data_IF_620596031310
#
_entry.id   IF_620596031310
#
_cell.length_a   1.000
_cell.length_b   1.000
_cell.length_c   1.000
_cell.angle_alpha   90.00
_cell.angle_beta   90.00
_cell.angle_gamma   90.00
#
_symmetry.space_group_name_H-M   'P 1'
#
loop_
_entity.id
_entity.type
_entity.pdbx_description
1 polymer ?
#
# COMPACT_ATOMS: atom_id res chain seq x y z
N UNK A 1 -43.94 -40.56 -8.04
CA UNK A 1 -44.12 -39.13 -7.91
C UNK A 1 -43.06 -38.40 -7.34
N UNK A 2 -42.70 -37.26 -7.78
CA UNK A 2 -41.44 -36.44 -8.04
C UNK A 2 -40.81 -36.12 -6.88
N UNK A 3 -39.30 -36.31 -6.40
CA UNK A 3 -38.49 -35.91 -5.16
C UNK A 3 -37.79 -34.26 -5.76
N UNK A 4 -38.42 -33.58 -5.11
CA UNK A 4 -38.06 -32.30 -4.79
C UNK A 4 -36.78 -31.88 -4.47
N UNK A 5 -35.66 -31.96 -5.60
CA UNK A 5 -34.23 -31.54 -4.72
C UNK A 5 -34.22 -30.10 -4.94
N UNK A 6 -34.45 -29.28 -3.75
CA UNK A 6 -34.28 -28.05 -4.00
C UNK A 6 -32.55 -27.57 -3.59
N UNK A 7 -32.23 -27.74 -4.46
CA UNK A 7 -30.70 -26.73 -4.78
C UNK A 7 -31.01 -25.42 -4.59
N UNK A 8 -30.52 -24.70 -3.84
CA UNK A 8 -31.02 -23.28 -3.45
C UNK A 8 -29.61 -22.85 -2.70
N UNK A 9 -28.77 -22.30 -3.30
CA UNK A 9 -27.94 -21.33 -3.39
C UNK A 9 -28.10 -20.25 -2.25
N UNK A 10 -27.47 -20.71 -1.06
CA UNK A 10 -26.87 -20.22 -0.11
C UNK A 10 -25.65 -20.82 0.31
N UNK A 11 -24.66 -20.58 -1.17
CA UNK A 11 -23.46 -21.31 -0.67
C UNK A 11 -22.47 -19.70 -0.53
N UNK A 12 -21.37 -19.88 0.18
CA UNK A 12 -20.35 -18.38 0.04
C UNK A 12 -20.25 -17.65 0.39
N UNK A 13 -20.40 -17.20 1.87
CA UNK A 13 -20.53 -16.09 2.53
C UNK A 13 -19.93 -16.25 3.96
N UNK A 14 -19.16 -17.41 4.08
CA UNK A 14 -18.48 -17.75 5.71
C UNK A 14 -17.70 -18.36 5.66
N UNK A 15 -17.18 -19.81 4.53
CA UNK A 15 -16.02 -20.10 4.82
C UNK A 15 -14.86 -19.87 3.36
N UNK A 16 -14.67 -19.07 3.20
CA UNK A 16 -12.97 -19.03 2.19
C UNK A 16 -12.48 -17.94 3.36
N UNK A 17 -11.81 -19.19 4.51
CA UNK A 17 -10.72 -19.76 4.24
C UNK A 17 -9.79 -19.29 2.97
N UNK A 18 -9.47 -18.19 3.67
CA UNK A 18 -8.06 -17.22 2.67
C UNK A 18 -6.91 -17.59 3.71
N UNK A 19 -6.36 -18.80 3.97
CA UNK A 19 -5.28 -18.61 4.89
C UNK A 19 -4.02 -17.61 4.14
N UNK A 20 -4.41 -16.25 4.14
CA UNK A 20 -3.04 -15.19 4.00
C UNK A 20 -2.62 -14.88 5.21
N UNK A 21 -1.71 -16.54 5.67
CA UNK A 21 -0.51 -15.68 6.73
C UNK A 21 0.51 -15.21 6.08
N UNK A 22 0.32 -13.85 5.28
CA UNK A 22 1.66 -13.02 5.10
C UNK A 22 1.81 -12.54 6.73
N UNK A 23 3.07 -13.27 7.30
CA UNK A 23 3.44 -12.47 8.45
C UNK A 23 3.94 -11.27 8.45
N UNK A 24 2.79 -10.29 8.84
CA UNK A 24 2.33 -8.59 8.91
C UNK A 24 3.71 -8.32 10.07
N UNK A 25 4.80 -8.04 10.07
CA UNK A 25 5.70 -7.45 10.73
C UNK A 25 5.40 -6.53 10.98
N UNK A 26 4.22 -6.55 12.66
CA UNK A 26 3.46 -4.77 13.09
C UNK A 26 4.20 -4.98 14.44
N UNK A 27 5.00 -3.81 14.25
CA UNK A 27 5.84 -3.12 14.88
C UNK A 27 4.94 -2.52 15.70
N UNK A 28 4.32 -2.55 17.11
CA UNK A 28 3.44 -1.64 17.67
C UNK A 28 4.11 -0.84 18.35
N UNK A 29 4.61 -0.15 18.23
CA UNK A 29 5.36 0.93 19.39
C UNK A 29 4.05 1.44 20.00
N UNK A 30 3.98 1.60 21.09
CA UNK A 30 2.73 2.25 22.08
C UNK A 30 2.04 3.54 21.34
N UNK A 31 0.94 2.62 20.94
CA UNK A 31 -0.34 3.67 19.89
C UNK A 31 0.01 3.89 18.66
N UNK A 32 1.09 3.59 17.79
CA UNK A 32 1.40 3.57 16.35
C UNK A 32 1.17 2.24 15.64
N UNK A 33 0.89 1.89 14.67
CA UNK A 33 0.77 1.02 13.71
C UNK A 33 1.73 0.95 12.40
N UNK A 34 2.19 0.33 12.08
CA UNK A 34 2.96 0.31 10.93
C UNK A 34 3.30 -0.84 10.25
N UNK A 35 3.63 -0.58 9.21
CA UNK A 35 3.48 -1.86 7.90
C UNK A 35 3.89 -1.57 6.67
N UNK A 36 4.54 -2.19 6.54
CA UNK A 36 5.70 -2.33 4.64
C UNK A 36 5.01 -2.80 3.57
N UNK A 37 5.07 -2.22 2.41
CA UNK A 37 5.11 -3.06 1.40
C UNK A 37 6.00 -2.55 0.19
N UNK A 38 6.56 -3.60 -0.83
CA UNK A 38 7.40 -3.74 -1.39
C UNK A 38 6.98 -3.91 -2.89
N UNK A 39 7.62 -3.58 -3.53
CA UNK A 39 6.51 -3.92 -4.99
C UNK A 39 7.99 -3.95 -6.05
N UNK A 40 8.21 -4.71 -6.99
CA UNK A 40 9.13 -4.81 -8.43
C UNK A 40 8.69 -4.06 -9.12
N UNK A 41 9.13 -3.93 -10.63
CA UNK A 41 8.73 -3.98 -11.81
C UNK A 41 8.92 -5.16 -12.65
N UNK A 42 7.70 -5.77 -12.97
CA UNK A 42 8.03 -7.42 -13.68
C UNK A 42 8.60 -7.29 -14.81
N UNK A 43 8.69 -6.33 -15.95
CA UNK A 43 9.40 -6.43 -17.14
C UNK A 43 10.86 -6.18 -17.11
N UNK A 44 11.65 -7.19 -17.80
CA UNK A 44 12.86 -7.76 -17.98
C UNK A 44 13.89 -6.66 -17.57
N UNK A 45 15.25 -7.06 -16.47
CA UNK A 45 16.19 -6.76 -16.89
C UNK A 45 16.36 -5.30 -15.63
N UNK A 46 15.25 -4.40 -15.36
CA UNK A 46 15.25 -3.05 -14.75
C UNK A 46 15.54 -3.96 -12.82
N UNK A 47 15.74 -3.36 -12.05
CA UNK A 47 16.40 -4.15 -10.66
C UNK A 47 15.63 -2.79 -9.81
N UNK A 48 14.56 -1.93 -10.87
CA UNK A 48 13.77 -1.32 -10.36
C UNK A 48 12.52 -1.69 -9.21
N UNK A 49 12.91 -0.77 -7.62
CA UNK A 49 11.84 -1.02 -7.25
C UNK A 49 11.24 -0.07 -6.40
N UNK A 50 10.08 -0.16 -5.86
CA UNK A 50 9.45 0.72 -4.85
C UNK A 50 8.79 0.16 -3.62
N UNK A 51 9.03 0.65 -2.84
CA UNK A 51 9.18 0.05 -1.12
C UNK A 51 8.07 1.43 -0.80
N UNK A 52 6.75 0.99 -0.26
CA UNK A 52 5.80 1.71 0.40
C UNK A 52 5.64 1.48 1.80
N UNK A 53 5.84 2.66 3.05
CA UNK A 53 5.90 2.50 4.05
C UNK A 53 4.68 3.37 4.86
N UNK A 54 3.90 2.57 5.71
CA UNK A 54 2.18 2.79 6.18
C UNK A 54 2.95 3.10 7.62
N UNK A 55 2.56 4.23 8.45
CA UNK A 55 2.44 4.09 9.66
C UNK A 55 1.55 4.99 10.36
N UNK A 56 0.54 4.54 10.80
CA UNK A 56 -0.83 4.75 11.34
C UNK A 56 -0.97 5.02 12.95
N UNK A 57 -1.41 6.46 13.09
CA UNK A 57 -1.97 6.14 14.89
C UNK A 57 -3.40 5.86 15.32
N UNK A 58 -3.35 4.77 16.34
CA UNK A 58 -4.87 4.00 16.71
C UNK A 58 -5.59 4.95 17.45
N UNK A 59 -5.42 5.91 17.75
CA UNK A 59 -6.82 7.02 18.37
C UNK A 59 -7.50 7.78 17.61
N UNK A 60 -7.06 7.95 15.98
CA UNK A 60 -7.41 8.58 15.33
C UNK A 60 -8.27 7.63 14.01
N UNK A 61 -9.03 7.30 13.64
CA UNK A 61 -10.35 6.33 12.80
C UNK A 61 -10.02 6.80 11.26
N UNK A 62 -10.64 7.91 11.36
CA UNK A 62 -10.86 8.86 9.96
C UNK A 62 -9.48 8.80 9.25
N UNK A 63 -8.37 9.91 9.60
CA UNK A 63 -6.78 9.74 9.28
C UNK A 63 -6.53 8.41 9.34
N UNK A 64 -6.75 7.51 9.62
CA UNK A 64 -6.01 6.20 9.57
C UNK A 64 -6.50 5.46 8.44
N UNK A 65 -7.91 5.96 8.44
CA UNK A 65 -8.86 5.27 7.17
C UNK A 65 -7.95 6.17 5.86
N UNK A 66 -7.85 7.12 5.76
CA UNK A 66 -7.40 8.28 4.76
C UNK A 66 -6.26 7.57 4.24
N UNK A 67 -5.34 7.63 5.52
CA UNK A 67 -3.74 6.71 4.80
C UNK A 67 -3.66 5.36 4.13
N UNK A 68 -4.78 4.48 4.87
CA UNK A 68 -5.04 3.24 4.06
C UNK A 68 -5.37 3.09 2.59
N UNK A 69 -6.54 3.73 2.47
CA UNK A 69 -6.93 4.47 0.73
C UNK A 69 -5.54 5.14 0.37
N UNK A 70 -5.03 5.67 0.29
CA UNK A 70 -3.85 6.31 -0.11
C UNK A 70 -2.62 5.23 -0.70
N UNK A 71 -2.28 4.39 0.34
CA UNK A 71 -1.57 3.24 0.12
C UNK A 71 -2.12 2.26 -0.55
N UNK A 72 -3.65 1.88 -0.83
CA UNK A 72 -4.10 1.08 -1.23
C UNK A 72 -4.35 1.71 -2.83
N UNK A 73 -4.62 2.76 -3.12
CA UNK A 73 -4.53 3.74 -4.64
C UNK A 73 -3.59 3.73 -4.87
N UNK A 74 -2.13 3.87 -4.18
CA UNK A 74 -0.80 3.65 -5.28
C UNK A 74 -0.58 2.45 -5.25
N UNK A 75 -0.97 1.31 -4.32
CA UNK A 75 -0.76 -0.31 -5.02
C UNK A 75 -1.52 -0.17 -6.42
N UNK A 76 -2.66 0.20 -6.24
CA UNK A 76 -4.09 -0.14 -7.51
C UNK A 76 -2.72 0.03 -8.86
N UNK A 77 -2.41 1.40 -8.96
CA UNK A 77 -1.54 2.17 -10.08
C UNK A 77 -0.16 2.12 -10.05
N UNK A 78 0.62 1.23 -9.09
CA UNK A 78 2.00 0.26 -9.46
C UNK A 78 1.39 -0.84 -10.36
N UNK A 79 0.82 -1.79 -9.97
CA UNK A 79 0.01 -2.54 -10.24
C UNK A 79 -0.21 -2.79 -11.76
N UNK A 80 -0.93 -1.58 -11.89
CA UNK A 80 -1.26 -1.56 -14.01
C UNK A 80 0.23 -0.29 -14.40
N UNK A 81 0.69 -0.27 -13.83
CA UNK A 81 2.11 0.09 -14.41
C UNK A 81 3.09 -1.09 -14.66
N UNK A 82 2.35 -2.33 -13.79
CA UNK A 82 3.32 -3.22 -14.51
C UNK A 82 4.47 -3.87 -13.18
N UNK A 83 3.97 -2.83 -11.94
CA UNK A 83 4.89 -3.73 -10.86
C UNK A 83 3.92 -4.89 -10.39
N UNK A 84 4.72 -5.83 -8.95
CA UNK A 84 4.41 -7.31 -9.00
C UNK A 84 4.42 -6.73 -7.47
N UNK A 85 3.99 -7.25 -6.53
CA UNK A 85 4.14 -7.49 -5.06
C UNK A 85 5.05 -8.21 -4.76
N UNK A 86 6.63 -8.11 -4.07
CA UNK A 86 6.91 -9.03 -3.24
C UNK A 86 7.14 -9.98 -2.04
N UNK A 87 7.19 -11.01 -2.38
CA UNK A 87 6.69 -11.76 -0.76
C UNK A 87 7.73 -11.66 0.04
N UNK A 88 7.32 -11.11 1.32
CA UNK A 88 7.89 -10.57 2.41
C UNK A 88 9.92 -11.28 2.75
N UNK A 89 9.40 -12.57 2.39
CA UNK A 89 10.55 -13.76 2.21
C UNK A 89 11.49 -13.39 1.52
N UNK A 90 11.25 -12.99 0.77
CA UNK A 90 12.43 -11.94 -0.70
C UNK A 90 13.69 -11.40 0.15
N UNK A 91 14.71 -11.70 -0.28
CA UNK A 91 15.61 -10.82 0.52
C UNK A 91 15.88 -9.67 0.38
N UNK A 92 15.31 -8.87 1.33
CA UNK A 92 15.04 -7.13 0.91
C UNK A 92 16.74 -6.64 0.32
N UNK A 93 16.84 -5.78 -0.83
CA UNK A 93 17.97 -5.70 -0.94
C UNK A 93 18.45 -4.36 -0.46
N UNK A 94 19.96 -4.25 -0.06
CA UNK A 94 20.52 -3.55 0.68
C UNK A 94 20.49 -1.72 0.54
N UNK A 95 19.92 -1.73 -0.97
CA UNK A 95 19.64 -0.51 -1.71
C UNK A 95 18.01 -0.57 -1.93
N UNK A 96 17.41 0.15 -1.98
CA UNK A 96 15.85 0.95 -2.13
C UNK A 96 16.05 1.87 -2.93
N UNK A 97 15.56 1.95 -4.41
CA UNK A 97 16.06 2.62 -5.45
C UNK A 97 14.71 3.76 -5.01
N UNK A 98 13.96 3.52 -4.93
CA UNK A 98 12.86 4.02 -4.51
C UNK A 98 11.86 3.77 -3.38
N UNK A 99 11.28 4.62 -2.45
CA UNK A 99 11.06 4.83 -1.42
C UNK A 99 9.80 5.60 -0.86
N UNK A 100 8.54 5.15 -0.74
CA UNK A 100 7.61 6.09 -0.45
C UNK A 100 6.97 5.80 1.38
N UNK A 101 6.82 6.81 2.21
CA UNK A 101 6.75 6.93 3.47
C UNK A 101 5.30 7.68 3.70
N UNK A 102 4.46 7.11 4.12
CA UNK A 102 3.12 7.62 4.21
C UNK A 102 2.63 7.23 5.71
N UNK A 103 2.78 8.60 6.31
CA UNK A 103 3.17 8.62 7.90
C UNK A 103 1.65 9.50 8.30
N UNK A 104 0.95 8.68 9.33
CA UNK A 104 0.09 9.90 9.76
C UNK A 104 0.23 10.73 10.90
N UNK A 105 -0.08 11.72 10.62
CA UNK A 105 0.64 12.59 11.76
C UNK A 105 -0.66 13.46 12.61
N UNK A 106 -0.46 14.53 13.29
CA UNK A 106 -1.83 15.00 14.19
C UNK A 106 -2.47 15.65 13.36
N UNK A 107 -1.47 16.29 12.46
CA UNK A 107 -2.08 17.70 11.91
C UNK A 107 -2.44 17.41 10.35
N UNK A 108 -1.99 16.33 9.71
CA UNK A 108 -2.11 15.39 8.28
C UNK A 108 -1.28 14.08 7.88
N UNK A 109 -1.30 13.90 7.05
CA UNK A 109 -0.24 12.80 6.33
C UNK A 109 0.62 13.77 5.53
N UNK A 110 1.81 13.24 6.08
CA UNK A 110 3.11 13.49 5.69
C UNK A 110 3.72 12.34 4.57
N UNK A 111 4.13 12.73 4.00
CA UNK A 111 4.74 11.77 2.37
C UNK A 111 6.27 12.48 2.60
N UNK A 112 6.88 11.05 2.53
CA UNK A 112 8.39 11.33 1.78
C UNK A 112 8.55 10.64 0.74
N UNK A 113 9.14 10.61 -0.46
CA UNK A 113 9.82 10.04 -1.14
C UNK A 113 10.78 10.53 -1.37
N UNK A 114 11.27 8.86 -1.73
CA UNK A 114 13.10 8.79 -1.63
C UNK A 114 13.05 8.57 -3.03
N UNK A 115 13.78 9.34 -4.14
CA UNK A 115 14.03 8.36 -5.42
C UNK A 115 15.44 9.11 -5.99
N UNK A 116 16.25 8.53 -6.87
CA UNK A 116 17.17 8.49 -7.11
C UNK A 116 18.50 9.81 -6.16
N UNK A 117 18.13 9.29 -5.17
CA UNK A 117 18.99 10.05 -4.52
C UNK A 117 18.46 11.26 -3.80
N UNK A 118 17.05 11.69 -4.50
CA UNK A 118 16.56 13.22 -3.92
C UNK A 118 15.44 12.54 -2.76
N UNK A 119 15.14 13.24 -2.07
CA UNK A 119 14.07 13.13 -1.25
C UNK A 119 13.09 14.35 -1.40
N UNK A 120 12.16 14.21 -1.40
CA UNK A 120 10.95 15.08 -1.41
C UNK A 120 9.78 14.47 -0.06
N UNK A 121 9.95 15.80 0.59
CA UNK A 121 8.70 15.24 1.86
C UNK A 121 7.33 16.24 1.86
N UNK A 122 5.93 16.07 2.23
CA UNK A 122 5.49 17.15 1.84
C UNK A 122 3.64 16.66 2.79
N UNK A 123 3.57 17.33 3.75
CA UNK A 123 2.39 17.17 4.80
C UNK A 123 0.87 17.64 4.08
N UNK A 124 0.12 16.91 3.67
CA UNK A 124 -0.90 16.84 3.11
C UNK A 124 -2.30 16.64 4.42
N UNK A 125 -3.11 17.99 4.06
CA UNK A 125 -4.32 17.83 5.34
C UNK A 125 -5.53 18.11 4.95
N UNK A 126 -6.51 18.79 3.60
CA UNK A 126 -7.15 19.26 3.23
C UNK A 126 -7.81 17.89 1.70
N UNK A 127 -6.06 17.39 1.41
CA UNK A 127 -6.52 16.92 0.27
C UNK A 127 -7.04 16.02 0.06
N UNK A 128 -7.90 14.98 -0.97
CA UNK A 128 -8.60 13.75 -1.13
C UNK A 128 -7.12 13.05 -0.91
N UNK A 129 -7.81 11.61 -0.96
CA UNK A 129 -6.93 10.25 -1.43
C UNK A 129 -6.38 10.09 -2.74
N UNK A 130 -7.35 10.39 -3.85
CA UNK A 130 -6.27 10.10 -5.45
C UNK A 130 -5.68 11.69 -5.38
N UNK A 131 -5.77 12.55 -5.09
CA UNK A 131 -4.96 13.86 -5.64
C UNK A 131 -3.48 13.43 -4.46
N UNK A 132 -3.51 12.92 -3.35
CA UNK A 132 -2.27 12.82 -3.10
C UNK A 132 -1.18 11.37 -3.82
N UNK A 133 -2.29 10.58 -4.08
CA UNK A 133 -2.16 9.40 -4.96
C UNK A 133 -1.12 10.12 -5.91
N UNK A 134 -1.91 10.68 -6.92
CA UNK A 134 -1.58 11.62 -8.27
C UNK A 134 -0.26 11.92 -7.57
N UNK A 135 0.12 13.13 -6.99
CA UNK A 135 1.26 13.77 -6.77
C UNK A 135 2.55 12.53 -6.35
N UNK A 136 1.91 11.62 -5.32
CA UNK A 136 3.51 10.69 -5.75
C UNK A 136 3.40 9.89 -6.77
N UNK A 137 2.63 9.67 -7.82
CA UNK A 137 3.13 8.62 -9.08
C UNK A 137 3.94 9.41 -9.94
N UNK A 138 3.21 11.39 -9.85
CA UNK A 138 4.03 12.34 -10.57
C UNK A 138 5.81 12.06 -9.91
N UNK A 139 5.71 12.06 -8.62
CA UNK A 139 7.24 12.49 -7.76
C UNK A 139 7.89 10.62 -8.41
N UNK A 140 7.43 9.86 -8.33
CA UNK A 140 7.72 8.54 -8.55
C UNK A 140 8.17 8.75 -10.52
N UNK A 141 7.44 8.77 -11.10
CA UNK A 141 7.47 8.78 -12.61
C UNK A 141 7.61 9.43 -13.62
N UNK A 142 7.78 11.07 -12.60
CA UNK A 142 8.03 12.02 -13.75
C UNK A 142 7.11 12.47 -15.19
N UNK A 143 5.47 12.25 -15.00
CA UNK A 143 4.43 12.34 -15.68
C UNK A 143 4.13 13.76 -15.62
N UNK A 144 5.08 14.48 -16.62
CA UNK A 144 4.71 16.34 -16.98
C UNK A 144 3.00 15.83 -17.33
N UNK A 145 1.91 16.41 -16.52
CA UNK A 145 0.41 16.82 -17.29
C UNK A 145 0.55 17.61 -18.23
#
# INVERSE_FOLDING_TARGET
>A
MKKVIVVLTILFMSILEGQSFSEMSVLNKEGTLSIDYTMHLKQQKSNEEVCIYLSTLQKDREWRIKTYEIVKGLCNELVSEGYTRIPSNYPVPPRRESAVNVIQMEEGINITIHKDGFMKEKLFDEESEEQIVMEILVELFGIDV
#
